data_IF_311130691744
#
_entry.id   IF_311130691744
#
_cell.length_a   1.000
_cell.length_b   1.000
_cell.length_c   1.000
_cell.angle_alpha   90.00
_cell.angle_beta   90.00
_cell.angle_gamma   90.00
#
_symmetry.space_group_name_H-M   'P 1'
#
loop_
_entity.id
_entity.type
_entity.pdbx_description
1 polymer ?
#
# COMPACT_ATOMS: atom_id res chain seq x y z
N UNK A 1 -9.55 -15.99 30.34
CA UNK A 1 -10.91 -16.19 29.87
C UNK A 1 -11.91 -15.26 30.40
N UNK A 2 -12.11 -14.10 31.12
CA UNK A 2 -12.82 -13.21 31.68
C UNK A 2 -12.84 -12.25 30.56
N UNK A 3 -12.10 -11.74 29.92
CA UNK A 3 -12.25 -10.75 29.03
C UNK A 3 -12.56 -10.96 27.85
N UNK A 4 -12.55 -12.14 27.07
CA UNK A 4 -12.93 -12.68 25.92
C UNK A 4 -14.89 -13.26 26.32
N UNK A 5 -15.05 -13.42 27.63
CA UNK A 5 -16.78 -13.36 27.96
C UNK A 5 -17.29 -12.01 27.42
N UNK A 6 -16.38 -11.23 28.03
CA UNK A 6 -17.24 -9.55 28.29
C UNK A 6 -17.11 -9.60 26.91
N UNK A 7 -16.14 -9.89 25.95
CA UNK A 7 -16.57 -9.10 24.49
C UNK A 7 -17.67 -10.09 23.71
N UNK A 8 -17.75 -10.82 23.74
CA UNK A 8 -18.72 -12.03 23.63
C UNK A 8 -19.96 -12.19 23.69
N UNK A 9 -19.91 -11.69 24.79
CA UNK A 9 -21.25 -11.00 25.67
C UNK A 9 -21.89 -9.68 24.43
N UNK A 10 -20.83 -8.87 24.28
CA UNK A 10 -21.47 -7.66 23.30
C UNK A 10 -21.83 -8.44 22.31
N UNK A 11 -21.45 -9.06 21.68
CA UNK A 11 -21.79 -9.49 19.84
C UNK A 11 -23.20 -10.68 19.87
N UNK A 12 -23.35 -11.25 20.76
CA UNK A 12 -24.87 -12.19 20.57
C UNK A 12 -25.36 -11.36 20.33
N UNK A 13 -26.10 -11.01 19.05
CA UNK A 13 -26.85 -10.97 18.08
C UNK A 13 -27.49 -11.87 17.20
N UNK A 14 -28.82 -12.18 16.99
CA UNK A 14 -29.61 -13.19 16.47
C UNK A 14 -29.41 -13.47 15.11
N UNK A 15 -29.79 -15.04 14.45
CA UNK A 15 -30.10 -15.56 13.63
C UNK A 15 -31.22 -14.95 12.74
N UNK A 16 -30.90 -15.34 11.39
CA UNK A 16 -30.75 -16.31 10.35
C UNK A 16 -30.85 -15.80 9.37
N UNK A 17 -30.53 -15.61 8.02
CA UNK A 17 -30.96 -16.30 6.74
C UNK A 17 -30.07 -16.53 5.35
N UNK A 18 -29.92 -17.72 4.82
CA UNK A 18 -29.16 -18.14 4.02
C UNK A 18 -29.37 -17.63 2.56
N UNK A 19 -29.19 -16.81 1.99
CA UNK A 19 -29.34 -16.55 0.26
C UNK A 19 -28.70 -17.28 -0.75
N UNK A 20 -29.14 -18.14 -1.32
CA UNK A 20 -27.99 -19.48 -2.47
C UNK A 20 -27.64 -18.09 -3.33
N UNK A 21 -26.61 -17.97 -3.49
CA UNK A 21 -25.57 -17.39 -4.53
C UNK A 21 -25.79 -18.40 -5.86
N UNK A 22 -26.02 -17.25 -7.21
CA UNK A 22 -26.52 -17.76 -8.23
C UNK A 22 -24.90 -17.29 -8.90
N UNK A 23 -24.38 -18.15 -10.15
CA UNK A 23 -23.42 -17.98 -10.77
C UNK A 23 -24.28 -16.91 -12.05
N UNK A 24 -23.53 -15.66 -12.31
CA UNK A 24 -23.57 -14.73 -13.44
C UNK A 24 -22.59 -15.34 -14.60
N UNK A 25 -23.13 -15.29 -15.83
CA UNK A 25 -22.08 -15.75 -16.73
C UNK A 25 -21.63 -14.51 -16.94
N UNK A 26 -20.27 -14.75 -16.82
CA UNK A 26 -18.88 -14.04 -16.84
C UNK A 26 -18.95 -13.36 -18.90
N UNK A 27 -19.22 -12.14 -18.89
CA UNK A 27 -19.30 -11.50 -20.19
C UNK A 27 -17.80 -10.66 -20.09
N UNK A 28 -16.95 -11.91 -20.03
CA UNK A 28 -15.89 -11.26 -20.66
C UNK A 28 -15.24 -10.17 -21.85
N UNK A 29 -16.23 -9.25 -22.31
CA UNK A 29 -16.32 -7.92 -23.32
C UNK A 29 -15.77 -6.81 -22.15
N UNK A 30 -14.67 -6.12 -22.80
CA UNK A 30 -14.20 -4.90 -22.98
C UNK A 30 -15.68 -4.30 -22.29
N UNK A 31 -15.86 -3.46 -21.29
CA UNK A 31 -17.10 -2.64 -21.05
C UNK A 31 -16.99 -1.54 -22.37
N UNK A 32 -17.91 -0.86 -22.44
CA UNK A 32 -18.09 0.15 -23.73
C UNK A 32 -17.58 1.25 -22.37
N UNK A 33 -16.71 2.07 -22.86
CA UNK A 33 -16.44 3.35 -22.10
C UNK A 33 -17.48 4.20 -21.72
N UNK A 34 -18.25 4.01 -20.64
CA UNK A 34 -18.86 4.44 -19.90
C UNK A 34 -18.36 5.45 -19.25
N UNK A 35 -19.37 6.86 -19.00
CA UNK A 35 -19.12 8.40 -18.26
C UNK A 35 -18.65 7.97 -16.84
N UNK A 36 -19.62 7.03 -16.39
CA UNK A 36 -19.13 6.56 -14.95
C UNK A 36 -18.32 5.78 -14.68
N UNK A 37 -16.93 5.37 -15.63
CA UNK A 37 -16.20 4.88 -15.59
C UNK A 37 -15.04 5.25 -14.32
N UNK A 38 -14.31 4.26 -13.82
CA UNK A 38 -13.03 5.08 -12.47
C UNK A 38 -11.58 4.95 -13.45
N UNK A 39 -11.39 6.06 -13.99
CA UNK A 39 -10.27 5.93 -14.90
C UNK A 39 -8.61 6.26 -13.95
N UNK A 40 -7.71 5.87 -14.65
CA UNK A 40 -6.55 6.31 -14.39
C UNK A 40 -6.17 7.46 -14.67
N UNK A 41 -6.26 8.08 -14.55
CA UNK A 41 -5.57 9.65 -15.09
C UNK A 41 -4.05 9.88 -15.33
N UNK A 42 -3.67 9.73 -14.18
CA UNK A 42 -1.53 9.87 -14.04
C UNK A 42 -1.28 8.85 -13.09
N UNK A 43 0.68 8.79 -12.91
CA UNK A 43 0.90 7.77 -11.86
C UNK A 43 2.12 8.14 -12.02
N UNK A 44 2.72 8.36 -10.89
CA UNK A 44 4.43 8.16 -10.67
C UNK A 44 4.85 7.29 -9.31
N UNK A 45 5.97 7.00 -9.44
CA UNK A 45 6.97 6.35 -7.76
C UNK A 45 8.48 7.22 -8.01
N UNK A 46 8.74 6.96 -6.98
CA UNK A 46 10.26 6.78 -6.58
C UNK A 46 10.92 5.62 -7.36
N UNK A 47 12.30 5.74 -7.44
CA UNK A 47 13.59 4.59 -7.54
C UNK A 47 13.22 3.87 -6.30
N UNK A 48 13.44 2.69 -6.44
CA UNK A 48 13.48 1.24 -5.09
C UNK A 48 14.88 1.37 -4.61
N UNK A 49 14.90 2.16 -3.70
CA UNK A 49 16.20 1.81 -2.94
C UNK A 49 16.54 0.54 -1.96
N UNK A 50 17.29 -0.17 -2.15
CA UNK A 50 17.84 -1.42 -1.03
C UNK A 50 17.75 -0.33 0.37
N UNK A 51 17.22 -1.36 1.07
CA UNK A 51 16.60 -0.88 2.49
C UNK A 51 18.33 -1.00 2.97
N UNK A 52 18.72 0.12 4.17
CA UNK A 52 19.88 0.04 5.04
C UNK A 52 21.50 0.53 4.65
N UNK A 53 21.38 0.52 3.18
CA UNK A 53 22.60 0.21 2.21
C UNK A 53 22.07 1.88 0.82
N UNK A 54 21.09 1.67 0.44
CA UNK A 54 20.59 2.33 -0.82
C UNK A 54 20.29 3.68 -0.10
N UNK A 55 20.23 4.99 -1.48
CA UNK A 55 20.07 6.18 -1.58
C UNK A 55 18.73 6.73 -0.21
N UNK A 56 17.75 6.14 -0.41
CA UNK A 56 16.78 6.48 0.71
C UNK A 56 16.54 6.06 2.35
N UNK A 57 18.25 5.71 3.09
CA UNK A 57 18.32 4.97 4.14
C UNK A 57 18.23 5.77 5.15
N UNK A 58 18.64 7.19 4.66
CA UNK A 58 18.19 8.48 5.65
C UNK A 58 17.07 9.41 5.27
N UNK A 59 16.02 8.93 4.29
CA UNK A 59 14.86 9.21 4.09
C UNK A 59 14.03 9.25 4.98
N UNK A 60 12.81 10.22 5.47
CA UNK A 60 11.81 9.67 6.21
C UNK A 60 10.78 8.95 5.16
N UNK A 61 10.04 8.46 5.45
CA UNK A 61 8.62 7.66 4.44
C UNK A 61 7.56 8.93 4.09
N UNK A 62 7.70 10.08 5.20
CA UNK A 62 6.52 11.00 4.64
C UNK A 62 7.15 12.25 3.55
N UNK A 63 8.91 12.35 3.74
CA UNK A 63 9.10 12.61 2.82
C UNK A 63 9.32 12.08 1.14
N UNK A 64 9.32 10.65 1.44
CA UNK A 64 8.97 9.60 -0.04
C UNK A 64 7.40 9.89 -0.96
N UNK A 65 6.87 10.08 0.42
CA UNK A 65 5.46 10.28 -0.05
C UNK A 65 5.26 11.42 -0.41
N UNK A 66 5.75 12.88 0.02
CA UNK A 66 5.21 13.87 -0.21
C UNK A 66 5.99 14.11 -1.87
N UNK A 67 7.08 13.41 -2.08
CA UNK A 67 7.80 13.54 -3.66
C UNK A 67 6.75 13.28 -4.60
N UNK A 68 6.17 12.27 -3.87
CA UNK A 68 5.14 11.09 -5.33
C UNK A 68 4.22 12.62 -5.54
N UNK A 69 3.67 12.63 -4.28
CA UNK A 69 2.10 13.82 -4.54
C UNK A 69 2.09 14.85 -4.91
N UNK A 70 3.14 15.59 -4.65
CA UNK A 70 4.09 16.90 -5.32
C UNK A 70 3.97 16.36 -7.12
N UNK A 71 4.61 15.51 -7.66
CA UNK A 71 4.97 15.19 -8.77
C UNK A 71 3.66 14.45 -9.76
N UNK A 72 2.43 14.19 -9.06
CA UNK A 72 1.50 13.71 -10.05
C UNK A 72 0.44 15.38 -10.02
N UNK A 73 0.51 15.86 -8.72
CA UNK A 73 -0.04 16.95 -9.00
C UNK A 73 0.32 17.96 -9.89
N UNK A 74 1.89 18.56 -9.47
CA UNK A 74 2.57 19.28 -11.06
C UNK A 74 2.26 18.94 -12.31
N UNK A 75 2.19 17.31 -12.88
CA UNK A 75 2.30 16.83 -14.17
C UNK A 75 1.07 16.74 -14.71
N UNK A 76 -0.10 16.75 -13.89
CA UNK A 76 -1.56 16.99 -14.36
C UNK A 76 -1.80 18.23 -14.14
N UNK A 77 -1.25 19.20 -13.44
CA UNK A 77 -1.94 20.71 -13.31
C UNK A 77 -3.29 20.39 -12.67
N UNK A 78 -3.45 19.80 -11.80
CA UNK A 78 -4.93 19.61 -10.85
C UNK A 78 -4.64 20.65 -9.72
N UNK A 79 -5.14 21.42 -9.22
CA UNK A 79 -5.56 22.20 -7.29
C UNK A 79 -5.42 21.23 -7.10
N UNK A 80 -4.73 21.31 -5.48
CA UNK A 80 -4.41 20.39 -4.99
C UNK A 80 -6.28 20.21 -3.97
N UNK A 81 -6.93 21.08 -3.64
CA UNK A 81 -8.37 21.33 -3.27
C UNK A 81 -9.45 20.23 -4.11
N UNK A 82 -9.28 19.69 -5.43
CA UNK A 82 -10.13 18.95 -5.94
C UNK A 82 -10.10 17.65 -5.59
N UNK A 83 -9.20 17.51 -5.20
CA UNK A 83 -9.03 15.48 -4.57
C UNK A 83 -10.15 16.14 -3.57
N UNK A 84 -11.37 15.24 -3.38
CA UNK A 84 -12.17 14.51 -2.49
C UNK A 84 -11.84 13.47 -1.30
N UNK A 85 -10.39 12.48 -1.87
CA UNK A 85 -9.47 11.56 -0.50
C UNK A 85 -8.37 11.71 -0.85
N UNK A 86 -7.70 11.00 0.03
CA UNK A 86 -6.30 10.27 -0.52
C UNK A 86 -6.15 8.95 0.51
N UNK A 87 -5.81 8.33 -0.06
CA UNK A 87 -5.50 6.68 0.40
C UNK A 87 -4.47 6.06 0.38
N UNK A 88 -3.66 5.76 1.59
CA UNK A 88 -2.11 6.03 1.48
C UNK A 88 -2.26 4.22 2.22
N UNK A 89 -1.40 3.19 1.10
CA UNK A 89 -0.95 2.27 1.78
C UNK A 89 0.20 2.24 2.21
N UNK A 90 0.40 1.59 3.78
CA UNK A 90 1.37 1.56 4.62
C UNK A 90 1.75 0.16 5.46
N UNK A 91 2.23 -0.64 5.50
CA UNK A 91 2.68 -1.62 6.45
C UNK A 91 3.18 -1.26 7.88
N UNK A 92 4.34 -0.94 7.88
CA UNK A 92 5.14 -1.19 8.97
C UNK A 92 5.17 0.26 9.93
N UNK A 93 4.63 1.43 9.38
CA UNK A 93 4.21 2.48 10.36
C UNK A 93 3.33 2.56 11.60
N UNK A 94 3.62 3.03 12.57
CA UNK A 94 2.50 3.04 13.72
C UNK A 94 0.75 3.29 13.05
N UNK A 95 -0.22 3.07 13.60
CA UNK A 95 -1.22 3.02 12.88
C UNK A 95 -1.27 3.04 11.52
N UNK A 96 -0.61 2.28 10.57
CA UNK A 96 -0.55 2.28 9.50
C UNK A 96 -0.19 3.73 8.84
N UNK A 97 0.49 4.44 9.68
CA UNK A 97 1.78 5.63 8.90
C UNK A 97 0.09 6.55 8.93
N UNK A 98 -1.13 6.85 9.49
CA UNK A 98 -2.27 7.73 8.87
C UNK A 98 -1.34 9.23 9.29
N UNK A 99 -1.08 9.37 10.76
CA UNK A 99 -0.61 10.61 10.84
C UNK A 99 0.94 11.31 10.05
N UNK A 100 1.82 10.30 9.77
CA UNK A 100 3.11 10.78 9.00
C UNK A 100 2.90 10.99 7.19
N UNK A 101 1.19 10.12 7.27
CA UNK A 101 0.94 10.11 5.74
C UNK A 101 0.01 11.72 5.73
N UNK A 102 -0.60 12.31 6.86
CA UNK A 102 -1.22 13.28 6.82
C UNK A 102 -0.30 14.05 6.52
N UNK A 103 1.32 14.39 7.54
CA UNK A 103 2.39 15.12 7.57
C UNK A 103 2.60 15.32 5.68
N UNK A 104 2.91 14.51 5.44
CA UNK A 104 3.13 14.38 3.66
C UNK A 104 2.26 15.27 2.97
N UNK A 105 0.97 14.87 3.25
CA UNK A 105 0.26 15.66 2.20
C UNK A 105 0.06 17.15 2.53
N UNK A 106 0.63 17.72 3.87
CA UNK A 106 0.96 19.51 3.93
C UNK A 106 2.43 19.64 3.41
N UNK A 107 3.44 18.78 3.47
CA UNK A 107 4.31 19.19 2.92
C UNK A 107 4.41 19.33 1.43
N UNK A 108 3.46 18.56 0.85
CA UNK A 108 3.20 18.51 -0.87
C UNK A 108 1.87 20.05 -0.84
N UNK A 109 1.80 20.79 0.14
CA UNK A 109 0.77 21.82 -0.17
C UNK A 109 -0.54 21.50 -0.03
N UNK A 110 -0.82 20.33 -0.21
CA UNK A 110 -2.88 19.79 -0.11
C UNK A 110 -2.89 20.51 1.02
N UNK A 111 -4.52 20.92 0.57
CA UNK A 111 -4.94 21.70 2.03
C UNK A 111 -5.54 21.09 2.86
N UNK A 112 -5.86 21.41 4.03
CA UNK A 112 -6.76 20.61 5.44
C UNK A 112 -8.17 20.30 5.11
N UNK A 113 -8.51 20.71 4.21
CA UNK A 113 -9.95 20.29 3.49
C UNK A 113 -10.32 18.99 2.48
N UNK A 114 -8.99 18.43 2.05
CA UNK A 114 -8.60 17.43 1.76
C UNK A 114 -8.34 16.01 2.34
N UNK A 115 -9.62 15.61 2.74
CA UNK A 115 -9.00 13.87 3.64
C UNK A 115 -8.07 13.25 3.47
N UNK A 116 -7.84 12.44 4.57
CA UNK A 116 -6.63 11.10 3.81
C UNK A 116 -7.06 9.77 5.28
N UNK A 117 -6.80 8.82 4.55
CA UNK A 117 -7.16 7.69 5.20
C UNK A 117 -5.97 7.07 4.87
N UNK A 118 -5.22 6.16 5.91
CA UNK A 118 -4.14 4.99 5.93
C UNK A 118 -4.63 3.49 6.05
N UNK A 119 -4.23 2.77 5.12
CA UNK A 119 -4.89 1.43 4.75
C UNK A 119 -3.23 0.67 4.86
N UNK A 120 -3.80 -0.62 5.57
CA UNK A 120 -3.06 -1.90 5.49
C UNK A 120 -3.77 -2.89 5.33
N UNK A 121 -3.13 -3.40 4.22
CA UNK A 121 -3.79 -4.86 3.61
C UNK A 121 -2.41 -5.70 3.28
N UNK A 122 -1.38 -5.68 4.03
CA UNK A 122 0.30 -6.07 3.94
C UNK A 122 0.73 -5.84 2.33
N UNK A 123 1.28 -6.69 1.62
CA UNK A 123 1.79 -6.68 0.63
C UNK A 123 0.99 -5.92 -0.85
N UNK A 124 -0.04 -5.92 -0.62
CA UNK A 124 -1.15 -5.27 -1.29
C UNK A 124 -2.06 -3.60 -1.07
N UNK A 125 -1.60 -3.41 0.21
CA UNK A 125 -1.87 -2.17 0.59
C UNK A 125 -2.10 -0.84 -0.53
N UNK A 126 -1.08 -1.17 -1.48
CA UNK A 126 -0.66 0.11 -2.55
C UNK A 126 -2.34 -0.13 -3.61
N UNK A 127 -2.06 -1.30 -4.04
CA UNK A 127 -3.38 -1.50 -4.16
C UNK A 127 -4.62 -1.77 -3.99
N UNK A 128 -4.76 -1.60 -2.79
CA UNK A 128 -5.84 -1.98 -1.83
C UNK A 128 -6.37 -0.19 -1.65
N UNK A 129 -5.50 0.54 -1.81
CA UNK A 129 -5.87 2.42 -1.58
C UNK A 129 -6.06 2.63 -3.25
N UNK A 130 -5.88 2.31 -4.14
CA UNK A 130 -6.46 1.98 -5.64
C UNK A 130 -8.16 1.49 -5.17
N UNK A 131 -8.02 0.47 -4.84
CA UNK A 131 -9.58 0.17 -4.80
C UNK A 131 -10.88 1.03 -3.63
N UNK A 132 -10.13 0.94 -2.53
CA UNK A 132 -10.65 2.46 -2.03
C UNK A 132 -11.37 3.77 -2.51
N UNK A 133 -10.31 4.26 -3.39
CA UNK A 133 -10.60 5.34 -3.98
C UNK A 133 -11.42 5.34 -5.15
N UNK A 134 -11.29 4.04 -5.95
CA UNK A 134 -12.50 3.72 -6.68
C UNK A 134 -13.85 2.90 -6.14
N UNK A 135 -14.00 2.65 -5.18
CA UNK A 135 -14.82 2.53 -4.17
C UNK A 135 -15.66 4.02 -3.74
N UNK A 136 -14.85 4.76 -3.37
CA UNK A 136 -15.33 6.35 -2.98
C UNK A 136 -16.17 6.99 -4.30
N UNK A 137 -15.28 6.89 -5.48
CA UNK A 137 -16.11 7.42 -6.90
C UNK A 137 -17.18 6.77 -7.44
N UNK A 138 -16.79 5.23 -6.88
CA UNK A 138 -18.61 4.63 -7.45
C UNK A 138 -19.63 4.80 -6.39
N UNK A 139 -19.54 5.08 -5.11
CA UNK A 139 -20.32 5.44 -4.00
C UNK A 139 -20.83 6.94 -4.18
N UNK A 140 -20.34 7.57 -5.39
CA UNK A 140 -20.47 9.61 -5.11
C UNK A 140 -20.04 9.91 -4.39
N UNK A 141 -19.11 9.61 -3.24
CA UNK A 141 -18.11 10.47 -2.30
C UNK A 141 -17.74 11.66 -3.26
N UNK A 142 -17.11 11.38 -3.64
CA UNK A 142 -16.17 12.06 -4.37
C UNK A 142 -16.10 12.06 -5.95
N UNK A 143 -15.83 13.03 -6.78
CA UNK A 143 -15.29 12.49 -8.17
C UNK A 143 -14.01 12.16 -8.57
N UNK A 144 -12.76 12.71 -7.89
CA UNK A 144 -11.62 12.81 -8.07
C UNK A 144 -10.66 12.30 -6.67
N UNK A 145 -10.29 10.86 -6.35
CA UNK A 145 -9.23 10.59 -5.24
C UNK A 145 -7.63 10.23 -5.77
N UNK A 146 -6.91 10.64 -4.80
CA UNK A 146 -5.53 10.09 -4.43
C UNK A 146 -5.28 9.16 -4.01
N UNK A 147 -4.80 7.34 -5.00
CA UNK A 147 -4.30 6.53 -4.14
C UNK A 147 -2.89 6.18 -4.33
N UNK A 148 -2.24 5.78 -2.98
CA UNK A 148 -0.83 6.03 -2.98
C UNK A 148 -0.34 5.21 -2.03
N UNK A 149 1.13 4.67 -1.90
CA UNK A 149 1.54 3.45 -1.20
C UNK A 149 2.78 3.86 -1.14
N UNK A 150 3.57 3.83 0.35
CA UNK A 150 4.99 4.22 0.91
C UNK A 150 5.21 3.17 1.88
N UNK A 151 6.62 2.69 1.83
CA UNK A 151 7.37 2.38 2.43
C UNK A 151 8.79 2.57 3.03
N UNK A 152 8.99 2.51 4.30
CA UNK A 152 10.86 2.89 4.75
C UNK A 152 11.04 1.68 5.70
N UNK A 153 11.35 0.47 4.75
CA UNK A 153 11.87 -0.92 5.62
C UNK A 153 13.32 -0.74 6.47
N UNK A 154 13.85 0.00 5.70
CA UNK A 154 15.06 1.34 6.75
C UNK A 154 14.78 1.48 8.19
N UNK A 155 14.03 2.25 8.24
CA UNK A 155 13.41 3.33 9.41
C UNK A 155 12.11 2.45 10.74
N UNK A 156 11.67 1.91 9.64
CA UNK A 156 10.43 1.38 10.42
C UNK A 156 10.55 -0.36 11.52
N UNK A 157 10.28 -0.37 12.53
CA UNK A 157 10.51 -1.22 13.25
C UNK A 157 10.45 -2.63 12.87
N UNK A 158 10.93 -3.69 12.60
CA UNK A 158 10.48 -4.94 11.84
C UNK A 158 10.37 -6.16 12.81
N UNK A 159 9.30 -7.06 12.86
CA UNK A 159 8.79 -7.80 13.53
C UNK A 159 8.10 -7.17 15.05
N UNK A 160 7.82 -6.27 15.04
CA UNK A 160 6.87 -6.14 15.72
C UNK A 160 5.28 -6.09 15.49
N UNK A 161 4.79 -7.62 16.10
CA UNK A 161 3.36 -7.87 15.03
C UNK A 161 2.38 -6.91 16.54
N UNK A 162 2.58 -6.13 17.72
CA UNK A 162 2.07 -5.48 18.20
C UNK A 162 1.12 -6.74 19.72
N UNK A 163 0.18 -6.16 20.16
CA UNK A 163 -0.14 -6.50 21.59
C UNK A 163 -1.14 -8.27 21.03
N UNK A 164 -0.87 -9.35 21.57
CA UNK A 164 -0.97 -10.87 20.83
C UNK A 164 -1.68 -11.65 21.81
N UNK A 165 -2.83 -12.33 21.82
CA UNK A 165 -3.27 -12.66 22.83
C UNK A 165 -2.36 -14.09 23.38
N UNK A 166 -2.37 -14.64 24.15
CA UNK A 166 -1.91 -15.95 24.47
C UNK A 166 -2.18 -16.86 24.05
N UNK A 167 -3.49 -16.88 23.84
CA UNK A 167 -4.24 -18.02 22.98
C UNK A 167 -4.03 -18.46 21.96
N UNK A 168 -2.59 -17.95 21.24
CA UNK A 168 -2.18 -17.58 20.12
C UNK A 168 -1.82 -19.13 19.67
N UNK A 169 -1.27 -19.92 20.46
CA UNK A 169 -0.76 -20.91 20.39
C UNK A 169 -2.16 -22.24 20.76
N UNK A 170 -3.13 -21.85 20.67
CA UNK A 170 -4.09 -22.85 20.83
C UNK A 170 -4.66 -22.89 19.49
N UNK A 171 -4.83 -21.59 18.63
CA UNK A 171 -5.09 -21.75 17.15
C UNK A 171 -3.90 -21.96 16.37
N UNK A 172 -3.83 -22.66 15.19
CA UNK A 172 -2.93 -23.22 14.24
C UNK A 172 -3.26 -22.10 13.26
N UNK A 173 -4.24 -21.70 12.48
CA UNK A 173 -4.35 -20.92 11.69
C UNK A 173 -3.81 -19.17 12.58
N UNK A 174 -4.25 -19.12 13.84
CA UNK A 174 -3.26 -17.82 14.71
C UNK A 174 -2.18 -18.10 14.73
N UNK A 175 -1.12 -18.92 14.62
CA UNK A 175 -0.01 -19.15 14.71
C UNK A 175 0.59 -19.24 13.86
N UNK A 176 0.15 -19.50 12.06
CA UNK A 176 0.27 -19.29 11.04
C UNK A 176 0.63 -17.98 10.51
N UNK A 177 -0.39 -16.97 11.34
CA UNK A 177 0.29 -15.51 10.84
C UNK A 177 1.43 -15.21 11.26
N UNK A 178 2.01 -15.73 12.48
CA UNK A 178 3.56 -15.46 12.42
C UNK A 178 4.72 -16.33 11.49
N UNK A 179 3.95 -17.01 11.38
CA UNK A 179 5.31 -17.66 10.20
C UNK A 179 6.22 -16.84 9.38
N UNK A 180 7.28 -16.50 9.29
CA UNK A 180 8.33 -15.91 8.46
C UNK A 180 7.54 -15.88 6.80
N UNK A 181 7.70 -15.10 6.18
CA UNK A 181 7.30 -14.79 4.88
C UNK A 181 8.60 -15.84 4.01
N UNK A 182 9.79 -15.91 4.55
CA UNK A 182 10.22 -16.83 3.47
C UNK A 182 10.18 -18.18 4.04
N UNK A 183 9.65 -18.96 5.28
CA UNK A 183 9.48 -19.69 5.37
C UNK A 183 8.16 -20.20 4.74
N UNK A 184 7.24 -19.76 4.36
CA UNK A 184 6.11 -19.77 3.69
C UNK A 184 6.38 -19.77 2.02
N UNK A 185 7.31 -19.24 1.83
CA UNK A 185 7.94 -19.41 0.26
C UNK A 185 8.71 -20.82 0.14
N UNK A 186 9.35 -21.38 1.53
CA UNK A 186 10.13 -22.78 1.20
C UNK A 186 8.96 -23.70 1.03
N UNK A 187 7.45 -23.67 2.01
CA UNK A 187 6.16 -24.66 2.23
C UNK A 187 6.03 -24.31 1.09
N UNK A 188 5.87 -23.35 0.07
CA UNK A 188 5.36 -23.73 -1.00
C UNK A 188 6.48 -24.58 -2.38
N UNK A 189 7.71 -24.05 -2.47
CA UNK A 189 8.34 -24.97 -2.91
C UNK A 189 8.77 -26.00 -2.83
N UNK A 190 8.34 -26.72 -1.47
CA UNK A 190 8.22 -28.07 -0.83
C UNK A 190 6.60 -28.67 -1.56
N UNK A 191 5.78 -27.94 -1.37
CA UNK A 191 4.58 -28.79 -1.59
C UNK A 191 4.34 -28.73 -3.12
N UNK A 192 4.94 -28.02 -4.11
CA UNK A 192 4.83 -28.03 -5.42
C UNK A 192 6.04 -28.56 -5.90
N UNK A 193 6.87 -28.84 -5.43
CA UNK A 193 7.90 -29.46 -5.96
C UNK A 193 8.66 -28.41 -6.91
N UNK A 194 9.21 -27.32 -6.46
CA UNK A 194 9.97 -26.29 -7.30
C UNK A 194 11.52 -26.50 -6.89
N UNK A 195 12.35 -27.00 -8.04
CA UNK A 195 13.61 -26.83 -7.45
C UNK A 195 14.32 -25.41 -7.59
N UNK A 196 15.16 -25.74 -7.03
CA UNK A 196 16.44 -24.43 -6.87
C UNK A 196 16.32 -24.10 -7.80
N UNK A 197 16.93 -24.89 -8.70
CA UNK A 197 17.65 -24.54 -10.38
C UNK A 197 16.13 -23.85 -11.07
N UNK A 198 14.93 -23.89 -10.73
CA UNK A 198 13.92 -22.99 -11.36
C UNK A 198 13.84 -22.06 -10.81
N UNK A 199 13.90 -21.50 -9.50
CA UNK A 199 13.70 -20.41 -8.67
C UNK A 199 14.68 -19.35 -8.99
N UNK A 200 16.55 -20.19 -9.04
CA UNK A 200 17.51 -19.43 -9.74
C UNK A 200 17.32 -19.03 -11.50
N UNK A 201 17.00 -19.74 -12.35
CA UNK A 201 16.51 -19.18 -13.55
C UNK A 201 15.37 -18.61 -13.47
N UNK A 202 14.26 -18.59 -12.50
CA UNK A 202 13.04 -17.42 -12.53
C UNK A 202 14.51 -15.77 -12.36
N UNK A 203 14.61 -16.21 -11.41
CA UNK A 203 15.57 -15.05 -10.51
C UNK A 203 16.36 -14.13 -11.26
N UNK A 204 16.79 -14.48 -12.25
CA UNK A 204 18.41 -14.60 -13.08
C UNK A 204 17.59 -13.58 -14.20
N UNK A 205 16.19 -14.29 -15.12
CA UNK A 205 15.21 -14.16 -16.23
C UNK A 205 15.16 -12.80 -15.36
N UNK A 206 14.63 -12.28 -14.67
CA UNK A 206 14.13 -11.19 -13.70
C UNK A 206 14.86 -9.78 -13.46
N UNK A 207 16.48 -10.29 -13.30
CA UNK A 207 17.13 -9.38 -13.54
C UNK A 207 18.06 -8.72 -15.07
N UNK A 208 17.38 -10.22 -15.84
CA UNK A 208 18.15 -9.51 -17.12
C UNK A 208 17.49 -8.48 -18.20
N UNK A 209 15.68 -8.81 -17.74
CA UNK A 209 14.60 -7.68 -18.01
C UNK A 209 15.06 -6.44 -17.66
N UNK A 210 15.34 -5.16 -18.74
CA UNK A 210 15.19 -4.12 -18.78
C UNK A 210 14.27 -3.55 -17.35
N UNK A 211 15.00 -2.41 -17.27
CA UNK A 211 13.83 -1.88 -16.19
C UNK A 211 12.36 -1.08 -16.68
N UNK A 212 12.01 -1.26 -15.55
CA UNK A 212 10.34 -0.17 -16.72
C UNK A 212 10.78 1.07 -17.22
N UNK A 213 10.41 1.67 -17.80
CA UNK A 213 11.11 3.23 -18.22
C UNK A 213 10.32 3.49 -16.69
N UNK A 214 10.96 4.43 -15.80
CA UNK A 214 10.91 5.14 -15.26
C UNK A 214 9.93 6.73 -15.70
N UNK A 215 8.72 6.91 -15.53
CA UNK A 215 8.26 7.85 -15.88
C UNK A 215 9.30 9.21 -15.52
N UNK A 216 9.74 9.66 -16.52
CA UNK A 216 11.11 10.56 -16.62
C UNK A 216 11.18 11.50 -15.37
N UNK A 217 11.80 11.44 -14.34
CA UNK A 217 12.19 12.60 -13.53
C UNK A 217 13.16 13.48 -13.74
N UNK A 218 13.29 13.49 -15.01
CA UNK A 218 14.48 14.01 -15.92
C UNK A 218 13.84 15.97 -16.20
N UNK A 219 13.24 16.44 -15.38
CA UNK A 219 13.10 17.75 -16.18
C UNK A 219 13.24 18.76 -15.03
N UNK A 220 12.89 18.58 -14.23
CA UNK A 220 13.90 19.83 -12.90
C UNK A 220 14.89 19.27 -11.97
N UNK A 221 15.92 20.07 -12.23
CA UNK A 221 17.05 19.70 -11.31
C UNK A 221 16.71 20.20 -9.90
N UNK A 222 15.60 19.62 -9.09
CA UNK A 222 15.54 19.69 -7.91
C UNK A 222 15.74 18.43 -7.23
N UNK A 223 17.31 18.49 -6.74
CA UNK A 223 17.34 16.80 -6.29
C UNK A 223 16.88 16.96 -4.70
N UNK A 224 16.50 16.05 -4.64
CA UNK A 224 15.55 15.98 -2.91
C UNK A 224 17.11 15.68 -1.83
N UNK A 225 16.99 17.15 -1.56
CA UNK A 225 17.76 17.50 -0.26
C UNK A 225 19.31 17.42 -0.60
N UNK A 226 20.23 18.39 -1.38
CA UNK A 226 21.12 18.67 -0.79
C UNK A 226 20.90 20.36 -0.36
N UNK A 227 20.73 20.50 0.98
CA UNK A 227 20.30 21.69 1.71
C UNK A 227 21.03 21.62 3.45
N UNK A 228 22.72 20.85 2.93
CA UNK A 228 23.44 20.97 4.08
C UNK A 228 24.91 21.17 3.35
N UNK A 229 25.19 22.64 3.20
CA UNK A 229 26.75 22.88 2.82
C UNK A 229 28.04 22.37 4.18
N UNK A 230 28.75 21.67 3.65
CA UNK A 230 29.48 20.84 4.16
C UNK A 230 30.59 19.98 3.62
N UNK A 231 31.85 21.04 3.18
CA UNK A 231 32.40 20.61 2.92
C UNK A 231 33.01 19.64 3.11
N UNK A 232 33.43 18.57 2.48
CA UNK A 232 34.59 17.50 2.22
C UNK A 232 35.36 17.54 0.97
#
# INVERSE_FOLDING_TARGET
MHRLQVVLGHLAGRSESSSALQAAPCSAGFPQASASDVVVVHGRRTPIGRAGRGGFKDTTPDELLSAVLTAVLQDVKLKPECLGDISVGNVLQPGAGAAMARIAQFLSGIPETVPLSAVNRQCSSGLQAVANIAGGIRNGSYDIGMACGVESMTLSERGNPGNISSRLLENEKARDCLIPMGITSENVAERFGISRQKQDAFALASQQKPPPPLPCFLGHKDPVLNRHGGHW
#
